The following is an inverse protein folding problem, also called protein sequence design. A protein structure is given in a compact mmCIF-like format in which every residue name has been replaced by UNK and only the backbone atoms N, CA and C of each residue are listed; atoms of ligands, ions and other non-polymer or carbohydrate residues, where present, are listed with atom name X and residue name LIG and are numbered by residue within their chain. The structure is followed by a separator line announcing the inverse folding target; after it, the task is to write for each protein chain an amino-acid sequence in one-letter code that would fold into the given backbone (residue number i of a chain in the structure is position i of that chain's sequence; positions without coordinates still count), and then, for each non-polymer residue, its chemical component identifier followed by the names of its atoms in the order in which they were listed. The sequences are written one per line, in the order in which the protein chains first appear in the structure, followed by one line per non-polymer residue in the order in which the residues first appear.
data_IF_464846353860
#
_entry.id   IF_464846353860
#
_cell.length_a   1.000
_cell.length_b   1.000
_cell.length_c   1.000
_cell.angle_alpha   90.00
_cell.angle_beta   90.00
_cell.angle_gamma   90.00
#
_symmetry.space_group_name_H-M   'P 1'
#
loop_
_entity.id
_entity.type
_entity.pdbx_description
1 polymer ?
#
# COMPACT_ATOMS: atom_id res chain seq x y z
N UNK A 1 -4.70 1.11 -6.84
CA UNK A 1 -5.06 2.74 -6.35
C UNK A 1 -3.54 3.45 -6.06
N UNK A 2 -3.38 2.84 -4.42
CA UNK A 2 -2.23 3.53 -3.70
C UNK A 2 -0.95 3.46 -4.45
N UNK A 3 -0.64 2.55 -5.26
CA UNK A 3 0.91 2.24 -6.13
C UNK A 3 0.68 3.58 -7.14
N UNK A 4 -0.19 4.05 -7.75
CA UNK A 4 -0.37 5.32 -8.15
C UNK A 4 -0.18 6.68 -7.57
N UNK A 5 -0.30 6.65 -6.28
CA UNK A 5 0.07 7.51 -5.41
C UNK A 5 1.05 8.10 -4.94
N UNK A 6 1.89 6.95 -4.51
CA UNK A 6 3.14 6.18 -3.92
C UNK A 6 4.12 6.62 -4.90
N UNK A 7 4.03 6.16 -6.15
CA UNK A 7 4.55 6.54 -7.36
C UNK A 7 4.98 7.72 -7.86
N UNK A 8 3.88 8.96 -7.39
CA UNK A 8 3.84 10.30 -7.70
C UNK A 8 4.95 10.80 -7.58
N UNK A 9 5.77 11.80 -8.23
CA UNK A 9 7.05 12.30 -8.11
C UNK A 9 6.15 13.56 -7.04
N UNK A 10 5.63 14.63 -6.72
CA UNK A 10 4.88 15.22 -5.44
C UNK A 10 4.88 14.19 -4.58
N UNK A 11 4.41 13.21 -4.48
CA UNK A 11 4.59 12.86 -3.42
C UNK A 11 5.66 12.71 -2.62
N UNK A 12 6.48 11.59 -3.59
CA UNK A 12 8.00 11.45 -3.33
C UNK A 12 8.50 12.66 -2.79
N UNK A 13 8.58 13.91 -2.99
CA UNK A 13 9.32 14.84 -3.19
C UNK A 13 9.02 15.57 -1.37
N UNK A 14 7.94 14.94 -0.88
CA UNK A 14 7.22 15.63 0.11
C UNK A 14 7.56 14.73 1.02
N UNK A 15 8.33 13.46 1.42
CA UNK A 15 8.51 12.92 2.57
C UNK A 15 10.00 12.31 2.47
N UNK A 16 10.87 12.31 3.47
CA UNK A 16 11.55 12.01 3.67
C UNK A 16 11.79 10.28 3.83
N UNK A 17 10.74 9.31 3.99
CA UNK A 17 11.60 8.46 4.10
C UNK A 17 10.11 7.31 3.07
N UNK A 18 10.10 6.53 2.49
CA UNK A 18 9.44 6.14 1.72
C UNK A 18 9.41 4.40 2.37
N UNK A 19 8.35 3.63 2.74
CA UNK A 19 8.58 2.10 2.80
C UNK A 19 7.19 2.06 2.23
N UNK A 20 7.38 0.37 1.27
CA UNK A 20 6.24 -0.09 0.91
C UNK A 20 6.42 -1.80 1.16
N UNK A 21 5.86 -2.24 2.16
CA UNK A 21 5.47 -3.70 2.13
C UNK A 21 4.66 -4.59 1.92
N UNK A 22 4.48 -5.75 1.30
CA UNK A 22 3.63 -6.13 1.01
C UNK A 22 3.40 -7.18 2.43
N UNK A 23 2.13 -7.44 2.94
CA UNK A 23 1.58 -8.13 3.84
C UNK A 23 1.34 -9.56 3.38
N UNK A 24 2.07 -10.64 3.64
CA UNK A 24 1.64 -12.15 3.42
C UNK A 24 0.83 -12.49 4.22
N UNK A 25 -0.79 -13.80 3.93
CA UNK A 25 -1.77 -13.88 5.00
C UNK A 25 -0.95 -14.79 5.72
N UNK A 26 0.29 -15.21 5.83
CA UNK A 26 1.30 -15.57 6.81
C UNK A 26 2.26 -15.23 6.99
N UNK A 27 2.26 -13.85 8.09
CA UNK A 27 2.93 -12.91 8.06
C UNK A 27 3.97 -13.36 9.49
N UNK A 28 5.28 -12.93 9.42
CA UNK A 28 6.10 -12.90 10.77
C UNK A 28 6.27 -11.33 11.02
N UNK A 29 5.43 -10.71 11.96
CA UNK A 29 6.28 -9.30 12.86
C UNK A 29 7.25 -8.77 12.51
N UNK A 30 8.20 -9.59 13.42
CA UNK A 30 9.71 -9.23 13.03
C UNK A 30 10.30 -9.53 11.73
N UNK A 31 9.97 -10.04 11.21
CA UNK A 31 10.74 -9.87 9.72
C UNK A 31 9.71 -8.67 8.62
N UNK A 32 8.53 -8.40 9.02
CA UNK A 32 7.60 -6.90 8.46
C UNK A 32 9.04 -5.86 8.97
N UNK A 33 8.86 -5.82 10.62
CA UNK A 33 9.97 -4.70 10.86
C UNK A 33 11.29 -4.90 10.79
N UNK A 34 12.08 -6.09 10.60
CA UNK A 34 13.21 -6.00 9.68
C UNK A 34 13.10 -5.33 8.54
N UNK A 35 12.24 -5.57 7.74
CA UNK A 35 12.25 -4.94 6.20
C UNK A 35 11.72 -3.71 6.28
N UNK A 36 11.24 -3.33 7.40
CA UNK A 36 10.98 -1.45 7.47
C UNK A 36 11.72 -0.78 7.76
N UNK A 37 12.94 -1.39 8.90
CA UNK A 37 14.57 -1.09 9.22
C UNK A 37 14.93 -1.20 7.80
N UNK A 38 15.15 -1.85 7.41
CA UNK A 38 15.99 -2.05 6.30
C UNK A 38 15.71 -1.34 5.10
N UNK A 39 14.74 -0.77 4.48
CA UNK A 39 14.53 0.00 4.19
C UNK A 39 14.12 1.11 4.11
N UNK A 40 13.90 2.22 5.76
CA UNK A 40 14.57 3.15 6.41
C UNK A 40 15.92 3.10 6.25
N UNK A 41 16.77 2.11 6.48
CA UNK A 41 18.01 2.50 6.82
C UNK A 41 19.35 2.25 5.60
N UNK A 42 19.09 1.53 4.76
CA UNK A 42 20.24 0.95 3.31
C UNK A 42 19.15 2.33 2.45
N UNK A 43 17.82 2.27 1.90
CA UNK A 43 17.32 3.12 0.92
C UNK A 43 17.53 4.38 1.40
N UNK A 44 18.01 4.77 2.26
CA UNK A 44 18.01 6.84 2.44
C UNK A 44 19.04 6.95 3.20
N UNK A 45 20.12 6.48 3.14
CA UNK A 45 21.81 7.03 3.13
C UNK A 45 22.08 7.08 4.37
N UNK A 46 21.16 6.68 5.72
CA UNK A 46 21.98 6.68 6.92
C UNK A 46 22.98 5.33 7.42
N UNK A 47 23.82 5.20 6.86
CA UNK A 47 25.13 4.41 7.62
C UNK A 47 25.48 4.92 8.67
N UNK A 48 25.48 4.52 10.25
CA UNK A 48 26.11 3.89 10.48
C UNK A 48 25.55 2.72 11.70
N UNK A 49 26.75 1.84 12.02
CA UNK A 49 26.39 0.83 12.90
C UNK A 49 26.05 -0.63 13.10
N UNK A 50 25.98 -1.59 13.90
CA UNK A 50 25.26 -2.61 13.78
C UNK A 50 23.69 -2.25 13.98
N UNK A 51 22.63 -3.00 12.93
CA UNK A 51 21.53 -2.54 13.12
C UNK A 51 21.29 -4.28 14.31
N UNK A 52 20.66 -4.29 14.91
CA UNK A 52 20.50 -5.01 16.39
C UNK A 52 19.26 -5.44 15.81
N UNK A 53 18.84 -6.67 15.00
CA UNK A 53 17.78 -7.57 14.61
C UNK A 53 17.47 -8.71 15.21
N UNK A 54 17.68 -8.62 16.45
CA UNK A 54 17.52 -9.95 17.12
C UNK A 54 16.52 -9.85 17.79
N UNK A 55 15.44 -8.98 17.76
CA UNK A 55 13.94 -8.98 19.05
C UNK A 55 12.96 -8.03 17.94
N UNK A 56 11.67 -8.03 18.83
CA UNK A 56 11.13 -6.85 18.17
C UNK A 56 10.65 -5.86 18.87
N UNK A 57 11.05 -5.70 20.28
CA UNK A 57 11.01 -4.71 20.99
C UNK A 57 12.19 -3.62 20.18
N UNK A 58 13.69 -4.27 20.30
CA UNK A 58 14.51 -3.44 20.17
C UNK A 58 14.56 -3.09 18.35
N UNK A 59 13.91 -3.65 17.74
CA UNK A 59 13.55 -3.22 16.34
C UNK A 59 12.11 -2.29 16.21
N UNK A 60 11.10 -2.44 17.30
CA UNK A 60 10.53 -1.09 17.35
C UNK A 60 10.90 0.60 17.80
N UNK A 61 12.01 -0.34 18.90
CA UNK A 61 12.72 0.80 19.53
C UNK A 61 13.63 1.82 18.38
N UNK A 62 14.09 1.02 17.50
CA UNK A 62 14.86 1.40 16.36
C UNK A 62 14.02 2.55 15.76
N UNK A 63 13.28 1.64 15.21
CA UNK A 63 12.23 2.51 14.11
C UNK A 63 11.77 3.85 14.47
N UNK A 64 11.03 3.55 15.86
CA UNK A 64 10.54 4.83 16.46
C UNK A 64 11.55 6.11 16.44
N UNK A 65 12.91 5.97 16.90
CA UNK A 65 13.93 7.03 17.05
C UNK A 65 14.21 7.34 15.92
N UNK A 66 14.45 6.19 15.00
CA UNK A 66 14.64 7.36 13.17
C UNK A 66 13.47 7.97 12.50
N UNK A 67 12.75 7.28 13.21
CA UNK A 67 10.75 7.86 12.08
C UNK A 67 10.73 9.52 13.35
N UNK A 68 10.83 9.45 14.06
CA UNK A 68 11.08 10.82 15.22
C UNK A 68 10.59 12.14 14.73
N UNK A 69 12.03 12.38 13.73
CA UNK A 69 12.19 13.58 13.15
C UNK A 69 11.68 13.24 11.80
N UNK A 70 11.16 12.73 11.47
CA UNK A 70 11.13 12.32 10.24
C UNK A 70 9.82 12.67 9.91
N UNK A 71 9.36 12.59 8.09
CA UNK A 71 8.25 12.81 7.50
C UNK A 71 8.01 11.63 6.85
N UNK A 72 7.28 10.56 7.20
CA UNK A 72 7.38 9.40 6.45
C UNK A 72 6.23 9.13 5.75
N UNK A 73 6.23 7.75 4.99
CA UNK A 73 5.14 7.55 4.08
C UNK A 73 5.30 5.78 4.22
N UNK A 74 4.02 5.68 5.15
CA UNK A 74 4.32 3.72 4.65
C UNK A 74 3.13 3.19 4.46
N UNK A 75 3.13 2.35 3.40
CA UNK A 75 2.34 1.52 2.82
C UNK A 75 2.30 0.04 3.06
N UNK A 76 1.30 -0.75 3.86
CA UNK A 76 1.54 -1.98 4.09
C UNK A 76 0.46 -2.91 3.14
N UNK A 77 0.91 -3.15 2.41
CA UNK A 77 -0.14 -3.21 0.88
C UNK A 77 -0.86 -5.16 1.36
N UNK A 78 -2.35 -5.17 1.11
CA UNK A 78 -2.79 -7.00 1.31
C UNK A 78 -2.69 -7.52 2.35
N UNK A 79 -3.52 -6.29 3.75
CA UNK A 79 -3.37 -6.61 5.04
C UNK A 79 -4.50 -7.98 5.22
N UNK A 80 -4.24 -9.19 5.60
CA UNK A 80 -5.29 -9.98 5.94
C UNK A 80 -5.74 -10.14 7.30
N UNK A 81 -5.11 -9.44 8.24
CA UNK A 81 -5.84 -9.66 10.03
C UNK A 81 -5.50 -8.35 10.45
N UNK A 82 -5.95 -7.76 11.01
CA UNK A 82 -6.95 -6.67 12.25
C UNK A 82 -5.39 -6.46 13.05
N UNK A 83 -4.78 -7.51 13.64
CA UNK A 83 -3.59 -7.80 14.85
C UNK A 83 -2.62 -7.50 14.60
N UNK A 84 -2.29 -7.45 12.83
CA UNK A 84 -1.34 -6.85 11.88
C UNK A 84 -0.80 -5.62 12.68
N UNK A 85 -1.90 -4.56 12.67
CA UNK A 85 -2.06 -3.38 12.63
C UNK A 85 -1.19 -3.03 14.46
N UNK A 86 -1.80 -3.57 15.59
CA UNK A 86 -2.34 -3.53 16.31
C UNK A 86 -0.85 -4.00 16.72
N UNK A 87 0.37 -4.02 16.17
CA UNK A 87 1.71 -4.75 16.38
C UNK A 87 2.65 -3.28 15.84
N UNK A 88 2.26 -3.40 14.24
CA UNK A 88 2.95 -2.92 13.97
C UNK A 88 3.13 -1.55 13.99
N UNK A 89 1.95 -1.00 14.34
CA UNK A 89 1.64 0.64 14.73
C UNK A 89 2.99 1.18 15.81
N UNK A 90 2.97 0.25 16.75
CA UNK A 90 3.99 0.63 18.06
C UNK A 90 5.70 1.09 17.19
N UNK A 91 5.79 0.47 16.13
CA UNK A 91 7.08 0.99 15.13
C UNK A 91 7.00 2.61 14.76
N UNK A 92 5.66 3.14 14.40
CA UNK A 92 5.13 4.16 13.68
C UNK A 92 4.83 5.65 14.71
N UNK A 93 6.14 6.15 15.19
CA UNK A 93 5.58 7.58 16.11
C UNK A 93 4.91 8.37 15.38
N UNK A 94 3.60 9.18 16.41
CA UNK A 94 2.92 9.91 16.13
C UNK A 94 3.70 10.88 16.29
N UNK A 95 4.34 11.93 15.41
CA UNK A 95 5.55 12.98 15.65
C UNK A 95 4.94 14.22 14.96
N UNK A 96 3.48 14.29 14.85
CA UNK A 96 3.08 16.19 14.06
C UNK A 96 4.39 16.68 12.77
N UNK A 97 4.73 15.43 12.42
CA UNK A 97 5.39 16.07 11.35
C UNK A 97 4.82 16.30 9.98
N UNK A 98 3.58 15.41 9.84
CA UNK A 98 2.45 15.03 8.87
C UNK A 98 2.63 14.09 7.64
N UNK A 99 3.47 12.54 8.84
CA UNK A 99 3.60 10.90 8.32
C UNK A 99 2.24 10.65 7.64
N UNK A 100 2.00 9.66 7.22
CA UNK A 100 1.23 8.82 6.47
C UNK A 100 1.14 7.36 6.62
N UNK A 101 0.30 6.74 6.86
CA UNK A 101 0.63 5.71 6.70
C UNK A 101 -1.06 4.92 6.14
N UNK A 102 -0.21 4.02 5.14
CA UNK A 102 -1.91 3.50 4.01
C UNK A 102 -1.85 1.88 4.20
N UNK A 103 -2.93 1.74 4.48
CA UNK A 103 -3.10 0.15 4.63
C UNK A 103 -4.03 -0.34 3.20
N UNK A 104 -3.51 -1.20 2.78
CA UNK A 104 -4.99 -1.78 1.45
C UNK A 104 -4.99 -3.23 2.53
N UNK A 105 -6.47 -3.68 2.05
CA UNK A 105 -7.17 -4.46 2.63
C UNK A 105 -8.38 -4.73 1.43
N UNK A 106 -8.50 -6.32 1.49
CA UNK A 106 -10.02 -6.71 0.62
C UNK A 106 -11.03 -7.00 1.90
N UNK A 107 -10.81 -6.14 3.19
CA UNK A 107 -11.85 -6.37 4.25
C UNK A 107 -12.20 -5.22 4.44
N UNK A 108 -13.71 -4.89 4.69
CA UNK A 108 -13.99 -3.73 4.97
C UNK A 108 -13.58 -3.58 6.53
N UNK A 109 -14.40 -4.90 7.09
CA UNK A 109 -13.46 -4.94 9.07
C UNK A 109 -12.59 -4.15 9.00
N UNK A 110 -11.61 -4.96 8.67
CA UNK A 110 -9.92 -5.04 8.46
C UNK A 110 -9.53 -3.31 8.17
N UNK A 111 -10.47 -2.60 7.50
CA UNK A 111 -10.11 -1.58 6.98
C UNK A 111 -10.32 -0.20 8.17
N UNK A 112 -11.94 -0.65 8.67
CA UNK A 112 -12.53 -0.02 9.61
C UNK A 112 -11.36 0.16 11.39
N UNK A 113 -11.00 -1.13 11.50
CA UNK A 113 -10.37 -1.84 12.74
C UNK A 113 -9.01 -1.09 12.90
N UNK A 114 -8.64 -0.69 11.74
CA UNK A 114 -7.33 -0.06 11.62
C UNK A 114 -7.49 1.39 11.75
N UNK A 115 -8.49 1.87 12.43
CA UNK A 115 -8.14 3.35 12.72
C UNK A 115 -8.39 3.49 14.21
N UNK A 116 -7.21 4.53 14.02
CA UNK A 116 -6.75 5.10 15.58
C UNK A 116 -7.83 6.39 15.84
N UNK A 117 -7.72 7.23 15.17
CA UNK A 117 -8.50 8.38 15.39
C UNK A 117 -9.69 8.90 14.64
N UNK A 118 -9.96 10.06 14.64
CA UNK A 118 -11.79 10.06 13.95
C UNK A 118 -11.09 11.06 12.19
N UNK A 119 -9.71 11.07 12.65
CA UNK A 119 -9.82 11.88 10.91
C UNK A 119 -8.85 11.01 10.50
N UNK A 120 -8.36 9.82 10.60
CA UNK A 120 -8.48 8.46 9.51
C UNK A 120 -9.50 8.21 8.74
N UNK A 121 -9.05 8.03 7.88
CA UNK A 121 -10.62 8.01 6.19
C UNK A 121 -10.07 6.00 5.81
N UNK A 122 -11.20 5.68 5.61
CA UNK A 122 -11.48 4.20 5.09
C UNK A 122 -11.85 4.71 3.80
N UNK A 123 -11.05 4.92 2.69
CA UNK A 123 -10.83 4.95 1.19
C UNK A 123 -12.14 3.42 0.73
N UNK A 124 -13.22 3.08 0.68
CA UNK A 124 -13.90 1.89 -0.02
C UNK A 124 -13.55 2.55 -1.79
N UNK A 125 -13.11 1.46 -2.28
CA UNK A 125 -13.15 1.17 -3.75
C UNK A 125 -14.48 1.08 -4.29
N UNK A 126 -15.07 1.50 -5.62
CA UNK A 126 -15.93 1.56 -6.41
C UNK A 126 -15.35 0.96 -7.25
N UNK A 127 -16.06 0.01 -7.88
CA UNK A 127 -16.27 -1.08 -9.26
C UNK A 127 -16.07 0.15 -10.46
N UNK A 128 -15.44 -0.57 -11.34
CA UNK A 128 -15.51 0.59 -12.81
C UNK A 128 -17.37 0.82 -13.23
N UNK A 129 -17.64 1.81 -13.80
CA UNK A 129 -18.92 2.01 -14.77
C UNK A 129 -18.29 0.97 -16.06
N UNK A 130 -20.20 0.88 -16.41
CA UNK A 130 -20.08 -0.74 -17.49
C UNK A 130 -19.01 0.25 -18.76
N UNK A 131 -18.95 1.38 -18.95
CA UNK A 131 -18.31 2.31 -20.10
C UNK A 131 -16.59 2.21 -19.51
N UNK A 132 -16.49 2.67 -18.64
CA UNK A 132 -15.05 2.27 -18.17
C UNK A 132 -14.70 0.83 -18.26
N UNK A 133 -15.44 -0.02 -17.53
CA UNK A 133 -14.94 -1.08 -17.81
C UNK A 133 -14.45 -1.89 -19.32
N UNK A 134 -15.62 -1.62 -19.99
CA UNK A 134 -15.42 -1.88 -21.26
C UNK A 134 -14.05 -1.38 -22.12
N UNK A 135 -13.92 0.09 -21.61
CA UNK A 135 -12.70 0.62 -22.31
C UNK A 135 -11.85 -0.19 -21.80
N UNK A 136 -11.59 -0.44 -20.27
CA UNK A 136 -10.41 -1.10 -19.82
C UNK A 136 -10.19 -2.57 -20.67
N UNK A 137 -11.35 -3.17 -20.79
CA UNK A 137 -11.39 -4.64 -21.23
C UNK A 137 -11.03 -4.39 -22.95
N UNK A 138 -10.90 -3.47 -23.57
CA UNK A 138 -10.79 -3.38 -24.92
C UNK A 138 -9.12 -2.92 -25.61
N UNK A 139 -8.80 -2.02 -24.26
CA UNK A 139 -7.35 -2.14 -23.70
C UNK A 139 -6.31 -3.06 -23.82
N UNK A 140 -7.27 -3.88 -22.71
CA UNK A 140 -6.42 -4.88 -22.28
C UNK A 140 -6.11 -6.19 -23.26
N UNK A 141 -7.39 -6.69 -23.50
CA UNK A 141 -7.70 -7.59 -24.76
C UNK A 141 -7.55 -7.87 -26.22
N UNK A 142 -7.38 -6.11 -27.02
CA UNK A 142 -7.25 -6.10 -28.25
C UNK A 142 -6.28 -5.44 -28.30
N UNK A 143 -5.12 -5.70 -27.98
CA UNK A 143 -3.94 -4.62 -27.68
C UNK A 143 -3.04 -4.77 -29.05
N UNK A 144 -3.16 -5.41 -30.01
CA UNK A 144 -2.74 -5.68 -30.92
C UNK A 144 -3.61 -4.75 -32.06
N UNK A 145 -4.73 -4.51 -31.81
CA UNK A 145 -5.94 -4.17 -32.85
C UNK A 145 -5.59 -2.85 -33.23
N UNK A 146 -5.99 -2.63 -34.13
CA UNK A 146 -6.29 -0.51 -34.77
C UNK A 146 -6.96 -0.03 -33.34
N UNK A 147 -6.31 1.15 -32.72
CA UNK A 147 -7.03 1.92 -31.78
C UNK A 147 -7.35 1.11 -30.82
N UNK A 148 -6.87 -0.39 -30.36
CA UNK A 148 -7.26 -1.27 -29.42
C UNK A 148 -8.66 -1.28 -29.55
N UNK A 149 -9.42 -1.58 -30.33
CA UNK A 149 -10.75 -1.64 -30.18
C UNK A 149 -11.55 -2.98 -30.56
N UNK A 150 -12.40 -3.07 -29.93
CA UNK A 150 -12.72 -4.41 -30.19
C UNK A 150 -13.57 -4.39 -31.46
N UNK A 151 -12.83 -6.04 -32.15
CA UNK A 151 -13.29 -5.97 -33.55
C UNK A 151 -15.28 -6.39 -33.38
N UNK A 152 -15.70 -5.72 -34.70
CA UNK A 152 -16.90 -5.75 -34.70
C UNK A 152 -17.98 -6.94 -34.51
N UNK A 153 -17.29 -8.17 -34.90
CA UNK A 153 -17.73 -9.22 -34.83
C UNK A 153 -17.61 -9.96 -33.27
N UNK A 154 -16.70 -9.16 -32.52
CA UNK A 154 -16.68 -9.47 -31.04
C UNK A 154 -17.40 -9.11 -29.74
N UNK A 155 -18.19 -7.34 -30.33
CA UNK A 155 -18.47 -6.58 -29.62
C UNK A 155 -19.51 -7.51 -28.64
N UNK A 156 -20.62 -7.98 -28.93
CA UNK A 156 -21.67 -8.74 -28.41
C UNK A 156 -20.94 -9.80 -27.26
N UNK A 157 -20.15 -10.65 -27.84
CA UNK A 157 -19.67 -11.91 -27.23
C UNK A 157 -18.46 -10.89 -25.33
N UNK A 158 -17.67 -10.13 -26.05
CA UNK A 158 -16.96 -9.17 -25.06
C UNK A 158 -17.65 -8.58 -24.16
N UNK A 159 -18.86 -7.54 -24.82
CA UNK A 159 -19.83 -6.99 -23.44
C UNK A 159 -20.83 -8.22 -23.08
N UNK A 160 -21.09 -8.84 -23.26
CA UNK A 160 -21.52 -10.24 -22.13
C UNK A 160 -20.83 -10.78 -20.92
N UNK A 161 -19.11 -10.44 -21.72
CA UNK A 161 -17.83 -11.08 -20.35
C UNK A 161 -17.65 -10.04 -19.81
N UNK A 162 -18.20 -8.60 -20.05
CA UNK A 162 -17.83 -7.21 -18.95
C UNK A 162 -18.40 -7.02 -18.49
N UNK A 163 -19.94 -7.18 -18.38
CA UNK A 163 -21.24 -7.45 -17.75
C UNK A 163 -21.20 -9.03 -16.68
N UNK A 164 -20.33 -9.79 -17.04
CA UNK A 164 -19.98 -10.73 -15.61
C UNK A 164 -19.12 -10.34 -14.91
N UNK A 165 -18.27 -9.52 -15.31
CA UNK A 165 -17.36 -9.21 -14.07
C UNK A 165 -17.53 -8.14 -13.00
N UNK A 166 -17.42 -8.22 -11.98
CA UNK A 166 -17.83 -7.67 -10.46
C UNK A 166 -16.83 -6.63 -10.49
#
# INVERSE_FOLDING_TARGET
LAKKVYENELVKGHFDYHVWITVSQSYNVQNILMSMTKKVYYENEMAPGQIDMTDEITLISQLRKYLQQKRYVVVFDDVWKSEFWEIVKHALPCNDRGSRIIITTRSDLIGVSCKESFFDQVHKLQPLSQDKAWELFCRKAFQSEFQRCCPKELVKLSMDIVKKCE
#
